data_IF_278326456749
#
_entry.id   IF_278326456749
#
_cell.length_a   1.000
_cell.length_b   1.000
_cell.length_c   1.000
_cell.angle_alpha   90.00
_cell.angle_beta   90.00
_cell.angle_gamma   90.00
#
_symmetry.space_group_name_H-M   'P 1'
#
loop_
_entity.id
_entity.type
_entity.pdbx_description
1 polymer ?
#
# COMPACT_ATOMS: atom_id res chain seq x y z
N UNK A 1 -27.26 -1.51 13.34
CA UNK A 1 -25.59 -1.22 13.79
C UNK A 1 -25.58 -1.71 15.45
N UNK A 2 -24.94 -2.54 15.99
CA UNK A 2 -25.28 -2.96 17.38
C UNK A 2 -23.64 -2.19 17.85
N UNK A 3 -23.92 -1.49 18.88
CA UNK A 3 -22.56 -0.63 19.47
C UNK A 3 -21.76 -1.48 19.96
N UNK A 4 -20.38 -1.35 19.39
CA UNK A 4 -19.22 -2.47 19.35
C UNK A 4 -18.68 -1.85 21.08
N UNK A 5 -19.34 -1.81 21.60
CA UNK A 5 -19.42 -0.99 23.38
C UNK A 5 -19.83 -2.58 24.24
N UNK A 6 -19.28 -3.68 23.42
CA UNK A 6 -18.80 -4.64 24.07
C UNK A 6 -17.49 -4.45 24.92
N UNK A 7 -17.79 -4.57 26.40
CA UNK A 7 -17.05 -4.46 27.69
C UNK A 7 -15.50 -4.87 27.28
N UNK A 8 -14.39 -4.03 26.78
CA UNK A 8 -13.55 -4.31 26.36
C UNK A 8 -12.55 -4.44 27.88
N UNK A 9 -11.90 -5.34 28.10
CA UNK A 9 -11.30 -5.79 29.30
C UNK A 9 -10.29 -4.77 29.14
N UNK A 10 -10.32 -4.02 30.29
CA UNK A 10 -9.18 -2.57 30.33
C UNK A 10 -7.97 -2.82 30.36
N UNK A 11 -7.80 -4.49 31.02
CA UNK A 11 -6.36 -4.82 31.42
C UNK A 11 -6.21 -5.18 30.68
N UNK A 12 -6.79 -6.12 29.84
CA UNK A 12 -6.28 -6.75 28.90
C UNK A 12 -5.38 -5.59 27.54
N UNK A 13 -6.80 -4.64 27.06
CA UNK A 13 -6.91 -4.23 26.20
C UNK A 13 -5.24 -2.86 26.38
N UNK A 14 -5.19 -2.43 27.87
CA UNK A 14 -4.07 -1.17 28.55
C UNK A 14 -3.13 -2.02 28.24
N UNK A 15 -2.96 -3.35 28.46
CA UNK A 15 -1.40 -4.03 28.08
C UNK A 15 -1.15 -4.24 26.56
N UNK A 16 -1.80 -4.20 25.70
CA UNK A 16 -1.93 -4.50 24.22
C UNK A 16 -1.48 -3.02 24.07
N UNK A 17 -2.43 -1.60 24.66
CA UNK A 17 -1.69 -0.67 24.06
C UNK A 17 -0.31 0.17 24.92
N UNK A 18 -0.19 -0.52 25.75
CA UNK A 18 1.42 -0.06 27.03
C UNK A 18 2.23 -0.90 26.05
N UNK A 19 2.04 -2.11 25.07
CA UNK A 19 3.44 -3.16 24.04
C UNK A 19 3.26 -2.52 23.16
N UNK A 20 2.70 -2.20 22.48
CA UNK A 20 2.51 -2.07 20.99
C UNK A 20 2.63 0.07 21.00
N UNK A 21 2.44 0.45 22.00
CA UNK A 21 2.55 2.28 21.76
C UNK A 21 1.75 2.73 20.43
N UNK A 22 0.66 2.33 20.28
CA UNK A 22 0.40 3.22 19.17
C UNK A 22 -0.24 4.53 19.41
N UNK A 23 0.75 5.44 18.31
CA UNK A 23 0.88 6.50 18.21
C UNK A 23 0.40 7.33 17.02
N UNK A 24 0.37 8.98 16.68
CA UNK A 24 0.64 9.05 15.46
C UNK A 24 1.53 8.87 14.50
N UNK A 25 2.02 8.70 13.25
CA UNK A 25 2.99 7.85 12.38
C UNK A 25 3.41 9.57 11.43
N UNK A 26 4.63 9.49 11.67
CA UNK A 26 5.04 10.73 10.90
C UNK A 26 6.41 9.91 10.18
N UNK A 27 6.59 8.74 10.23
CA UNK A 27 8.11 8.19 9.64
C UNK A 27 7.26 6.95 8.70
N UNK A 28 7.94 6.60 7.85
CA UNK A 28 8.13 5.22 6.78
C UNK A 28 8.52 4.11 8.06
N UNK A 29 9.07 4.03 8.79
CA UNK A 29 9.91 3.66 9.73
C UNK A 29 8.68 3.00 10.39
N UNK A 30 7.99 4.00 11.78
CA UNK A 30 6.71 3.39 12.01
C UNK A 30 5.50 3.31 11.60
N UNK A 31 5.68 3.56 10.15
CA UNK A 31 4.37 2.96 9.46
C UNK A 31 4.45 1.65 8.90
N UNK A 32 6.14 1.13 8.59
CA UNK A 32 5.97 -0.52 8.70
C UNK A 32 6.11 -0.94 9.67
N UNK A 33 6.54 -0.08 11.20
CA UNK A 33 6.33 -1.57 12.46
C UNK A 33 4.64 -1.67 12.72
N UNK A 34 3.48 -0.53 12.49
CA UNK A 34 2.57 -0.79 12.76
C UNK A 34 1.87 -1.43 11.70
N UNK A 35 2.28 -1.52 9.87
CA UNK A 35 1.80 -2.88 9.29
C UNK A 35 2.04 -4.24 9.48
N UNK A 36 3.71 -4.15 10.09
CA UNK A 36 3.94 -5.76 10.37
C UNK A 36 2.82 -6.38 12.14
N UNK A 37 2.71 -5.17 12.22
CA UNK A 37 1.74 -5.52 13.96
C UNK A 37 0.09 -5.68 13.04
N UNK A 38 0.21 -5.31 12.16
CA UNK A 38 -1.51 -5.32 11.79
C UNK A 38 -1.56 -6.40 10.85
N UNK A 39 -0.49 -6.93 10.00
CA UNK A 39 -0.67 -8.42 9.40
C UNK A 39 -0.22 -9.82 10.53
N UNK A 40 0.59 -9.93 11.21
CA UNK A 40 0.65 -10.45 12.65
C UNK A 40 -0.95 -10.51 13.32
N UNK A 41 -1.88 -9.62 13.41
CA UNK A 41 -2.92 -9.30 13.95
C UNK A 41 -4.24 -10.20 12.75
N UNK A 42 -3.86 -9.80 11.81
CA UNK A 42 -4.94 -10.30 10.74
C UNK A 42 -4.42 -12.00 10.67
N UNK A 43 -3.29 -12.61 10.80
CA UNK A 43 -2.83 -13.89 10.89
C UNK A 43 -3.60 -14.81 11.83
N UNK A 44 -3.70 -14.28 12.43
CA UNK A 44 -4.73 -14.92 14.12
C UNK A 44 -6.19 -15.08 13.69
N UNK A 45 -6.91 -14.83 12.22
CA UNK A 45 -8.02 -14.89 12.09
C UNK A 45 -9.33 -15.14 12.87
N UNK A 46 -9.91 -16.23 13.04
CA UNK A 46 -11.29 -16.61 13.87
C UNK A 46 -10.31 -16.68 15.87
N UNK A 47 -9.32 -16.35 15.46
CA UNK A 47 -8.71 -16.26 17.22
C UNK A 47 -8.45 -15.37 17.76
N UNK A 48 -8.84 -14.05 16.97
CA UNK A 48 -8.60 -12.94 17.03
C UNK A 48 -9.51 -12.39 18.43
N UNK A 49 -8.93 -12.23 19.66
CA UNK A 49 -9.90 -11.53 20.77
C UNK A 49 -10.20 -9.89 20.07
N UNK A 50 -11.65 -9.96 21.15
CA UNK A 50 -11.93 -8.31 20.98
C UNK A 50 -11.08 -7.41 21.00
N UNK A 51 -10.09 -7.10 21.82
CA UNK A 51 -9.06 -6.29 22.32
C UNK A 51 -7.99 -6.42 21.54
N UNK A 52 -7.45 -7.41 20.76
CA UNK A 52 -7.03 -7.29 19.40
C UNK A 52 -7.39 -6.82 18.18
N UNK A 53 -9.20 -7.44 17.98
CA UNK A 53 -9.96 -6.38 17.05
C UNK A 53 -9.44 -5.11 17.01
N UNK A 54 -9.81 -4.39 18.20
CA UNK A 54 -10.12 -3.07 18.26
C UNK A 54 -8.83 -2.52 18.51
N UNK A 55 -7.28 -3.00 18.95
CA UNK A 55 -6.45 -3.00 18.17
C UNK A 55 -5.93 -2.68 17.32
N UNK A 56 -6.00 -4.29 16.48
CA UNK A 56 -6.18 -3.62 14.98
C UNK A 56 -6.86 -2.77 14.30
N UNK A 57 -8.39 -2.47 14.60
CA UNK A 57 -8.61 -1.36 13.87
C UNK A 57 -8.27 -0.20 14.04
N UNK A 58 -7.59 0.54 15.06
CA UNK A 58 -7.16 1.73 15.91
C UNK A 58 -5.73 1.54 14.74
N UNK A 59 -5.08 0.31 14.85
CA UNK A 59 -3.71 0.30 14.08
C UNK A 59 -3.75 0.61 12.58
N UNK A 60 -5.26 0.15 11.66
CA UNK A 60 -5.53 0.43 10.62
C UNK A 60 -5.73 2.21 10.27
N UNK A 61 -6.67 2.60 11.52
CA UNK A 61 -6.74 4.12 10.94
C UNK A 61 -5.90 4.84 11.08
N UNK A 62 -4.96 4.59 12.01
CA UNK A 62 -3.75 5.36 12.05
C UNK A 62 -2.55 5.73 10.62
N UNK A 63 -2.34 4.01 9.94
CA UNK A 63 -1.84 3.66 8.69
C UNK A 63 -2.41 4.10 7.72
N UNK A 64 -3.67 4.02 7.36
CA UNK A 64 -4.29 5.11 6.56
C UNK A 64 -3.86 6.67 6.49
N UNK A 65 -4.32 7.01 7.24
CA UNK A 65 -4.36 8.23 8.30
C UNK A 65 -2.91 8.92 7.48
N UNK A 66 -1.87 8.27 7.82
CA UNK A 66 -0.42 8.68 7.41
C UNK A 66 -0.25 8.46 6.11
N UNK A 67 -0.70 7.16 5.46
CA UNK A 67 -0.60 6.89 3.80
C UNK A 67 -1.24 8.08 3.11
N UNK A 68 -2.25 8.09 3.47
CA UNK A 68 -3.39 9.66 2.44
C UNK A 68 -2.30 10.24 2.48
N UNK A 69 -1.91 11.03 3.90
CA UNK A 69 -1.44 12.43 4.17
C UNK A 69 -0.30 12.36 3.22
N UNK A 70 0.94 11.20 3.40
CA UNK A 70 2.31 10.88 2.98
C UNK A 70 2.40 10.17 1.84
N UNK A 71 1.33 9.81 1.02
CA UNK A 71 1.65 9.10 -0.19
C UNK A 71 0.50 9.87 -1.40
N UNK A 72 -0.57 10.61 -0.63
CA UNK A 72 -1.21 11.72 -1.54
C UNK A 72 0.03 12.69 -1.37
N UNK A 73 0.64 13.39 -0.50
CA UNK A 73 1.96 14.11 -1.21
C UNK A 73 3.02 13.96 -2.11
N UNK A 74 3.39 12.79 -1.94
CA UNK A 74 4.06 12.02 -2.73
C UNK A 74 3.34 11.20 -3.69
N UNK A 75 2.77 12.35 -4.73
CA UNK A 75 2.02 11.48 -5.60
C UNK A 75 2.98 10.45 -6.59
N UNK A 76 2.85 9.20 -6.62
CA UNK A 76 3.19 7.95 -7.38
C UNK A 76 3.16 8.47 -8.59
N UNK A 77 4.33 8.66 -9.02
CA UNK A 77 4.87 9.21 -10.54
C UNK A 77 4.95 8.07 -11.33
N UNK A 78 4.33 8.44 -12.88
CA UNK A 78 3.61 7.01 -13.54
C UNK A 78 4.82 5.90 -14.05
N UNK A 79 5.91 5.93 -13.45
CA UNK A 79 7.38 5.00 -13.76
C UNK A 79 6.91 3.93 -12.26
N UNK A 80 6.67 4.65 -11.23
CA UNK A 80 6.57 3.60 -9.64
C UNK A 80 5.19 3.30 -10.07
N UNK A 81 3.89 3.94 -10.51
CA UNK A 81 2.67 2.94 -10.72
C UNK A 81 3.13 1.88 -11.78
N UNK A 82 3.76 2.16 -12.64
CA UNK A 82 4.26 0.73 -13.62
C UNK A 82 5.10 0.15 -13.05
N UNK A 83 5.99 0.14 -12.06
CA UNK A 83 6.34 -0.53 -11.63
C UNK A 83 5.92 -1.61 -10.43
N UNK A 84 4.86 -1.14 -9.79
CA UNK A 84 4.15 -1.68 -8.82
C UNK A 84 2.74 -2.42 -9.84
N UNK A 85 2.40 -2.04 -10.52
CA UNK A 85 1.59 -3.04 -11.73
C UNK A 85 2.39 -4.07 -12.61
N UNK A 86 3.36 -4.19 -12.60
CA UNK A 86 4.65 -5.12 -13.01
C UNK A 86 5.08 -6.39 -12.19
N UNK A 87 4.93 -5.69 -10.60
CA UNK A 87 5.17 -6.49 -9.43
C UNK A 87 3.77 -7.59 -9.56
N UNK A 88 3.08 -6.50 -9.33
CA UNK A 88 1.57 -7.34 -8.87
C UNK A 88 1.38 -8.21 -10.31
N UNK A 89 1.97 -8.41 -11.13
CA UNK A 89 1.82 -9.50 -12.19
C UNK A 89 2.87 -10.09 -12.48
N UNK A 90 4.04 -10.47 -12.10
CA UNK A 90 5.47 -10.92 -12.26
C UNK A 90 5.92 -10.88 -13.45
N UNK A 91 5.33 -9.28 -13.75
CA UNK A 91 5.82 -9.23 -15.39
C UNK A 91 7.99 -8.74 -14.95
N UNK A 92 8.61 -8.72 -15.86
CA UNK A 92 9.88 -8.60 -16.06
C UNK A 92 9.74 -7.65 -17.32
N UNK A 93 11.01 -6.42 -17.33
CA UNK A 93 11.15 -5.52 -18.41
C UNK A 93 11.05 -6.44 -19.97
N UNK A 94 11.42 -7.44 -20.17
CA UNK A 94 11.15 -7.80 -21.65
C UNK A 94 9.88 -8.02 -21.93
N UNK A 95 9.28 -8.12 -21.01
CA UNK A 95 7.69 -8.71 -21.48
C UNK A 95 6.87 -6.85 -21.68
N UNK A 96 7.46 -6.25 -21.48
CA UNK A 96 6.89 -4.67 -22.09
C UNK A 96 7.59 -4.56 -23.44
N UNK A 97 8.48 -5.06 -23.85
CA UNK A 97 9.19 -4.75 -25.56
C UNK A 97 8.23 -3.94 -26.72
N UNK A 98 6.85 -5.06 -26.14
CA UNK A 98 5.85 -4.99 -27.44
C UNK A 98 5.48 -3.18 -27.45
N UNK A 99 5.23 -2.43 -25.98
CA UNK A 99 5.11 -1.41 -25.65
C UNK A 99 6.20 -0.32 -26.04
N UNK A 100 7.29 -0.43 -25.48
CA UNK A 100 8.05 0.36 -25.37
C UNK A 100 9.03 0.07 -26.65
N UNK A 101 9.10 -0.55 -27.67
CA UNK A 101 9.61 -0.73 -29.19
C UNK A 101 10.97 -1.18 -28.73
N UNK A 102 11.72 -1.24 -27.89
CA UNK A 102 12.84 -1.38 -27.41
C UNK A 102 13.28 -1.71 -25.81
N UNK A 103 14.42 -2.21 -25.32
CA UNK A 103 14.90 -3.19 -24.14
C UNK A 103 15.51 -1.61 -23.69
N UNK A 104 16.25 -0.66 -24.16
CA UNK A 104 16.63 0.49 -23.53
C UNK A 104 15.50 1.74 -22.73
N UNK A 105 14.25 1.29 -23.90
CA UNK A 105 13.41 2.25 -23.72
C UNK A 105 12.58 2.06 -22.75
N UNK A 106 12.53 0.38 -22.20
CA UNK A 106 11.42 -0.43 -21.39
C UNK A 106 12.58 0.08 -20.05
N UNK A 107 13.78 -0.02 -20.10
CA UNK A 107 14.58 0.44 -18.88
C UNK A 107 14.65 1.63 -18.35
N UNK A 108 14.96 2.73 -18.82
CA UNK A 108 14.78 3.77 -19.08
C UNK A 108 13.41 4.20 -18.21
N UNK A 109 12.23 4.18 -18.88
CA UNK A 109 11.05 4.59 -18.49
C UNK A 109 10.50 3.37 -16.95
N UNK A 110 11.56 2.54 -17.11
CA UNK A 110 11.21 1.65 -15.55
C UNK A 110 11.66 2.21 -14.41
N UNK A 111 13.15 2.96 -15.04
CA UNK A 111 13.88 3.31 -13.88
C UNK A 111 13.42 4.59 -13.82
N UNK A 112 12.24 5.14 -14.36
CA UNK A 112 12.11 7.04 -13.94
C UNK A 112 13.14 7.91 -14.83
N UNK A 113 14.15 7.47 -15.59
CA UNK A 113 15.08 8.41 -16.50
C UNK A 113 13.96 8.69 -17.70
N UNK A 114 13.00 8.30 -17.92
CA UNK A 114 12.45 8.52 -19.57
C UNK A 114 10.96 8.60 -18.46
N UNK A 115 10.23 9.82 -19.45
CA UNK A 115 8.51 10.05 -19.37
C UNK A 115 8.00 8.99 -20.21
N UNK A 116 6.60 8.56 -19.76
CA UNK A 116 5.43 7.86 -20.62
C UNK A 116 4.89 8.67 -21.39
N UNK A 117 5.11 8.25 -22.93
CA UNK A 117 4.22 9.34 -23.66
C UNK A 117 2.72 8.64 -23.67
N UNK A 118 1.87 9.73 -24.08
CA UNK A 118 0.50 9.75 -24.13
C UNK A 118 0.01 7.93 -24.93
N UNK A 119 0.91 8.14 -25.87
CA UNK A 119 0.85 6.81 -26.58
C UNK A 119 0.88 5.89 -25.95
N UNK A 120 2.42 5.64 -25.21
CA UNK A 120 2.56 4.19 -24.51
C UNK A 120 1.45 4.53 -23.40
N UNK A 121 1.05 5.18 -22.56
CA UNK A 121 0.04 5.74 -21.40
C UNK A 121 -1.24 4.67 -22.20
N UNK A 122 -1.86 4.76 -22.64
CA UNK A 122 -3.26 4.36 -23.79
C UNK A 122 -2.76 3.24 -24.17
N UNK A 123 -1.19 2.10 -24.10
CA UNK A 123 -1.15 1.15 -24.41
C UNK A 123 -1.15 0.03 -23.22
N UNK A 124 -0.37 0.55 -21.77
CA UNK A 124 -0.21 0.59 -21.20
C UNK A 124 -1.48 0.24 -19.90
N UNK A 125 -2.66 1.13 -20.42
CA UNK A 125 -3.73 1.25 -19.68
C UNK A 125 -4.62 0.01 -20.17
N UNK A 126 -4.73 -0.07 -21.49
CA UNK A 126 -4.63 -1.14 -21.83
C UNK A 126 -4.33 -2.33 -21.69
N UNK A 127 -3.23 -2.81 -21.50
CA UNK A 127 -2.44 -4.04 -21.05
C UNK A 127 -3.07 -4.47 -19.79
N UNK A 128 -2.75 -3.39 -18.46
CA UNK A 128 -2.69 -3.62 -17.37
C UNK A 128 -4.56 -3.36 -16.80
N UNK A 129 -5.58 -3.06 -17.45
CA UNK A 129 -7.32 -2.72 -17.60
C UNK A 129 -7.08 -1.71 -16.21
N UNK A 130 -6.41 -0.43 -16.55
CA UNK A 130 -6.46 0.68 -15.72
C UNK A 130 -6.99 1.78 -16.60
N UNK A 131 -6.85 2.70 -15.95
CA UNK A 131 -7.20 3.91 -16.68
C UNK A 131 -5.82 4.79 -17.00
N UNK A 132 -5.49 5.20 -18.86
CA UNK A 132 -4.24 5.52 -18.89
C UNK A 132 -3.68 6.75 -18.19
N UNK A 133 -4.49 7.61 -17.12
CA UNK A 133 -4.84 8.62 -16.57
C UNK A 133 -3.74 8.56 -16.01
N UNK A 134 -3.66 7.18 -14.98
CA UNK A 134 -2.75 6.37 -13.81
C UNK A 134 -0.80 6.91 -14.44
N UNK A 135 -0.64 6.89 -15.73
CA UNK A 135 0.52 7.01 -16.60
C UNK A 135 0.90 8.38 -17.14
N UNK A 136 0.20 9.42 -17.73
CA UNK A 136 0.25 10.73 -17.54
C UNK A 136 0.96 11.74 -16.63
#
# INVERSE_FOLDING_TARGET
>A
MENLNSVLDKKIYGKLLADIQPQVIHTEEENEFFLSVIENLMDLGEKISPEEEHLLDLLVSLVENFENQYYQLKSATPHEILGELMKGRNLKQKDLIGIFKSKGIASEVINGKRSISKTQAKELGKFFNVSPAVFL
#
